data_IF_519318353674
#
_entry.id   IF_519318353674
#
_cell.length_a   1.000
_cell.length_b   1.000
_cell.length_c   1.000
_cell.angle_alpha   90.00
_cell.angle_beta   90.00
_cell.angle_gamma   90.00
#
_symmetry.space_group_name_H-M   'P 1'
#
loop_
_entity.id
_entity.type
_entity.pdbx_description
1 polymer ?
#
# COMPACT_ATOMS: atom_id res chain seq x y z
N UNK A 1 -5.48 18.76 10.05
CA UNK A 1 -6.33 18.67 9.56
C UNK A 1 -7.46 18.28 10.60
N UNK A 2 -8.75 18.16 9.81
CA UNK A 2 -9.59 17.54 10.21
C UNK A 2 -9.89 16.59 10.76
N UNK A 3 -10.15 16.16 11.73
CA UNK A 3 -10.57 14.65 13.11
C UNK A 3 -10.72 13.56 11.97
N UNK A 4 -11.58 14.05 11.36
CA UNK A 4 -12.55 12.59 10.51
C UNK A 4 -11.41 12.64 9.41
N UNK A 5 -10.83 13.63 8.85
CA UNK A 5 -9.86 13.43 7.51
C UNK A 5 -8.88 12.37 8.11
N UNK A 6 -7.94 12.97 9.05
CA UNK A 6 -7.05 12.22 10.02
C UNK A 6 -7.10 10.38 10.04
N UNK A 7 -8.56 10.25 10.60
CA UNK A 7 -8.76 9.21 10.83
C UNK A 7 -8.93 8.49 9.20
N UNK A 8 -9.36 8.69 8.55
CA UNK A 8 -9.47 7.96 7.15
C UNK A 8 -8.36 7.75 6.81
N UNK A 9 -7.02 9.09 7.14
CA UNK A 9 -5.88 8.74 6.41
C UNK A 9 -4.83 7.80 6.76
N UNK A 10 -5.19 7.12 8.15
CA UNK A 10 -4.45 6.42 9.29
C UNK A 10 -5.01 5.08 9.01
N UNK A 11 -6.55 4.82 8.08
CA UNK A 11 -7.23 3.86 7.82
C UNK A 11 -6.08 3.27 6.25
N UNK A 12 -6.89 4.29 5.59
CA UNK A 12 -5.84 4.18 4.17
C UNK A 12 -4.51 3.86 4.26
N UNK A 13 -3.57 4.00 5.05
CA UNK A 13 -2.40 3.87 5.52
C UNK A 13 -2.20 2.15 5.62
N UNK A 14 -3.47 2.24 6.98
CA UNK A 14 -3.16 0.74 7.34
C UNK A 14 -3.79 -0.84 5.92
N UNK A 15 -4.78 -0.34 5.03
CA UNK A 15 -4.86 -0.72 4.13
C UNK A 15 -3.96 -1.03 2.82
N UNK A 16 -3.59 0.30 2.53
CA UNK A 16 -1.83 0.10 1.52
C UNK A 16 -1.04 -0.61 2.12
N UNK A 17 -0.65 -0.91 3.39
CA UNK A 17 0.05 -2.10 4.01
C UNK A 17 -0.27 -3.60 4.36
N UNK A 18 -1.56 -3.50 4.64
CA UNK A 18 -2.42 -4.68 4.64
C UNK A 18 -1.95 -5.39 2.79
N UNK A 19 -2.80 -4.61 2.09
CA UNK A 19 -2.52 -4.57 0.64
C UNK A 19 -0.96 -5.21 -0.01
N UNK A 20 -0.21 -4.79 0.10
CA UNK A 20 1.34 -5.03 -0.10
C UNK A 20 1.96 -6.28 1.00
N UNK A 21 1.77 -6.76 1.81
CA UNK A 21 1.25 -7.90 2.81
C UNK A 21 0.75 -9.36 2.06
N UNK A 22 -0.54 -8.98 1.31
CA UNK A 22 -1.25 -9.69 0.70
C UNK A 22 -1.02 -9.57 -0.67
N UNK A 23 -0.72 -9.19 -1.31
CA UNK A 23 -0.13 -9.08 -2.89
C UNK A 23 1.03 -9.50 -2.49
N UNK A 24 2.04 -9.44 -1.67
CA UNK A 24 3.65 -9.89 -1.83
C UNK A 24 3.40 -11.57 -1.16
N UNK A 25 2.21 -11.87 -0.41
CA UNK A 25 2.23 -13.46 -0.27
C UNK A 25 1.59 -13.87 -1.70
N UNK A 26 0.68 -13.44 -2.58
CA UNK A 26 0.02 -14.11 -3.79
C UNK A 26 1.28 -14.05 -5.09
N UNK A 27 2.06 -13.29 -4.91
CA UNK A 27 3.51 -13.14 -5.59
C UNK A 27 4.38 -14.59 -5.76
N UNK A 28 4.30 -15.09 -4.11
CA UNK A 28 5.31 -16.17 -3.55
C UNK A 28 4.70 -17.09 -4.11
N UNK A 29 3.10 -17.44 -4.19
CA UNK A 29 2.23 -18.55 -4.88
C UNK A 29 2.13 -19.06 -6.35
N UNK A 30 2.94 -17.73 -7.02
CA UNK A 30 3.20 -17.97 -8.40
C UNK A 30 4.34 -18.71 -8.85
N UNK A 31 4.43 -19.64 -9.70
CA UNK A 31 5.97 -20.05 -10.27
C UNK A 31 5.88 -19.40 -11.68
N UNK A 32 5.09 -18.67 -12.71
CA UNK A 32 5.15 -18.11 -13.51
C UNK A 32 5.65 -16.80 -12.98
N UNK A 33 7.45 -16.29 -13.97
CA UNK A 33 7.75 -15.35 -13.46
C UNK A 33 7.46 -13.84 -14.28
N UNK A 34 6.52 -13.98 -14.90
CA UNK A 34 5.95 -13.07 -16.22
C UNK A 34 5.01 -12.40 -14.80
N UNK A 35 3.64 -13.32 -14.30
CA UNK A 35 2.98 -13.50 -13.68
C UNK A 35 3.06 -12.53 -12.18
N UNK A 36 4.57 -13.29 -11.79
CA UNK A 36 4.94 -12.63 -10.17
C UNK A 36 5.04 -11.24 -10.40
N UNK A 37 6.14 -10.89 -11.75
CA UNK A 37 6.35 -9.47 -11.75
C UNK A 37 5.75 -8.92 -11.68
N UNK A 38 4.32 -8.75 -12.62
CA UNK A 38 3.04 -8.33 -12.15
C UNK A 38 2.71 -8.07 -10.99
N UNK A 39 2.48 -9.49 -10.39
CA UNK A 39 2.13 -9.13 -8.83
C UNK A 39 2.83 -8.07 -7.87
N UNK A 40 4.24 -8.38 -8.02
CA UNK A 40 4.81 -7.38 -7.89
C UNK A 40 5.22 -6.17 -8.36
N UNK A 41 4.72 -5.54 -8.91
CA UNK A 41 4.66 -4.08 -9.54
C UNK A 41 3.39 -3.76 -8.92
N UNK A 42 2.39 -4.48 -8.94
CA UNK A 42 1.20 -3.78 -7.59
C UNK A 42 1.72 -3.83 -6.05
N UNK A 43 2.84 -4.70 -5.15
CA UNK A 43 2.92 -4.52 -4.57
C UNK A 43 4.01 -3.01 -4.09
N UNK A 44 4.26 -2.89 -5.44
CA UNK A 44 5.57 -1.65 -5.19
C UNK A 44 4.13 -0.41 -5.26
N UNK A 45 3.50 -0.20 -6.17
CA UNK A 45 1.90 1.04 -6.30
C UNK A 45 1.63 1.29 -4.87
N UNK A 46 1.42 -0.14 -4.03
CA UNK A 46 0.24 -0.27 -2.84
C UNK A 46 1.55 0.60 -2.08
N UNK A 47 2.66 0.16 -1.65
CA UNK A 47 3.63 0.65 -1.13
C UNK A 47 4.20 2.28 -1.33
N UNK A 48 3.95 2.38 -2.76
CA UNK A 48 4.05 3.92 -3.36
C UNK A 48 2.80 4.74 -2.82
N UNK A 49 1.57 4.17 -2.39
CA UNK A 49 0.29 4.56 -1.71
C UNK A 49 0.28 5.01 -0.60
N UNK A 50 0.73 4.33 0.61
CA UNK A 50 1.55 4.13 1.94
C UNK A 50 2.21 5.14 2.27
N UNK A 51 3.11 5.55 1.15
CA UNK A 51 4.52 6.29 1.60
C UNK A 51 3.56 7.66 1.17
N UNK A 52 2.82 7.83 0.37
CA UNK A 52 2.27 9.07 -0.07
C UNK A 52 1.07 9.43 0.97
N UNK A 53 0.33 8.46 1.61
CA UNK A 53 -0.41 9.01 3.05
C UNK A 53 0.47 9.30 4.03
N UNK A 54 1.12 8.54 4.00
CA UNK A 54 2.34 8.80 5.21
C UNK A 54 2.84 10.50 5.23
N UNK A 55 3.34 10.38 4.24
CA UNK A 55 3.81 11.78 3.89
C UNK A 55 2.81 12.95 4.01
N UNK A 56 1.67 12.75 3.20
CA UNK A 56 0.27 13.71 4.15
C UNK A 56 -0.11 13.81 5.72
N UNK A 57 0.47 12.57 6.31
CA UNK A 57 -0.12 12.69 8.01
C UNK A 57 1.26 13.64 8.36
N UNK A 58 2.07 13.12 7.42
CA UNK A 58 3.52 14.42 8.23
C UNK A 58 3.58 15.14 8.30
N UNK A 59 2.92 15.79 6.49
CA UNK A 59 3.13 17.51 6.52
C UNK A 59 1.85 17.87 7.06
N UNK A 60 1.12 17.24 7.78
CA UNK A 60 -0.40 17.57 8.15
C UNK A 60 -1.64 17.91 7.28
N UNK A 61 -1.19 18.33 5.67
CA UNK A 61 -1.07 19.36 4.83
C UNK A 61 -0.55 20.79 5.33
#
# INVERSE_FOLDING_TARGET
MPEQLEQMVREAIADEISAVAMYSTMANMVDNLTLKAVIMSIVADEFGHARTWMTLLETGF
#
